data_IF_682769585193
#
_entry.id   IF_682769585193
#
_cell.length_a   1.000
_cell.length_b   1.000
_cell.length_c   1.000
_cell.angle_alpha   90.00
_cell.angle_beta   90.00
_cell.angle_gamma   90.00
#
_symmetry.space_group_name_H-M   'P 1'
#
loop_
_entity.id
_entity.type
_entity.pdbx_description
1 polymer ?
#
# COMPACT_ATOMS: atom_id res chain seq x y z
N UNK A 1 48.87 30.56 -31.87
CA UNK A 1 49.91 29.35 -32.14
C UNK A 1 51.27 29.06 -31.10
N UNK A 2 50.89 28.56 -29.82
CA UNK A 2 51.45 28.42 -28.71
C UNK A 2 51.22 27.35 -27.91
N UNK A 3 51.75 26.27 -28.07
CA UNK A 3 51.27 24.83 -27.68
C UNK A 3 51.95 24.39 -26.46
N UNK A 4 51.32 24.39 -25.22
CA UNK A 4 50.90 23.91 -24.13
C UNK A 4 50.93 22.28 -23.80
N UNK A 5 52.04 21.30 -23.53
CA UNK A 5 52.31 20.03 -23.13
C UNK A 5 50.60 19.61 -22.57
N UNK A 6 50.19 18.66 -23.14
CA UNK A 6 49.44 17.63 -22.34
C UNK A 6 50.36 16.87 -21.25
N UNK A 7 49.71 16.50 -19.74
CA UNK A 7 50.49 15.99 -19.10
C UNK A 7 49.41 14.64 -19.01
N UNK A 8 50.57 13.27 -19.46
CA UNK A 8 49.79 11.89 -19.29
C UNK A 8 49.51 11.63 -18.14
N UNK A 9 48.46 11.07 -17.64
CA UNK A 9 47.83 10.35 -16.61
C UNK A 9 48.56 8.76 -17.06
N UNK A 10 49.88 8.63 -16.16
CA UNK A 10 49.99 6.76 -16.29
C UNK A 10 49.48 6.23 -15.19
N UNK A 11 48.20 5.30 -15.62
CA UNK A 11 47.49 4.55 -14.29
C UNK A 11 48.09 3.28 -14.45
N UNK A 12 48.96 2.53 -13.21
CA UNK A 12 49.47 1.34 -13.42
C UNK A 12 48.16 0.53 -12.62
N UNK A 13 48.18 -0.17 -13.82
CA UNK A 13 47.08 -1.74 -13.66
C UNK A 13 47.89 -2.38 -12.47
N UNK A 14 47.12 -2.84 -11.04
CA UNK A 14 47.35 -3.62 -10.16
C UNK A 14 46.92 -5.07 -10.52
N UNK A 15 47.37 -6.10 -10.38
CA UNK A 15 46.42 -7.62 -10.85
C UNK A 15 45.56 -8.25 -9.91
N UNK A 16 44.73 -8.96 -10.66
CA UNK A 16 43.60 -10.06 -9.98
C UNK A 16 44.47 -10.94 -9.07
N UNK A 17 43.99 -10.71 -7.72
CA UNK A 17 43.39 -12.18 -6.81
C UNK A 17 42.78 -11.75 -6.34
N UNK A 18 41.91 -13.73 -6.79
CA UNK A 18 40.96 -14.39 -6.11
C UNK A 18 41.34 -14.75 -4.52
N UNK A 19 40.39 -14.75 -3.85
CA UNK A 19 40.01 -15.52 -2.83
C UNK A 19 39.28 -14.89 -1.98
N UNK A 20 38.24 -16.05 -1.14
CA UNK A 20 36.94 -15.53 0.00
C UNK A 20 37.65 -15.07 1.01
N UNK A 21 37.34 -13.98 1.80
CA UNK A 21 37.62 -13.59 3.30
C UNK A 21 36.35 -13.32 3.57
N UNK A 22 35.32 -14.25 3.96
CA UNK A 22 34.36 -13.99 4.97
C UNK A 22 34.49 -13.46 6.09
N UNK A 23 34.23 -12.10 6.09
CA UNK A 23 34.88 -11.08 7.88
C UNK A 23 33.74 -11.93 8.47
N UNK A 24 33.39 -12.43 9.26
CA UNK A 24 32.86 -13.48 10.67
C UNK A 24 32.76 -11.94 12.12
N UNK A 25 31.79 -11.31 11.56
CA UNK A 25 31.25 -10.40 12.76
C UNK A 25 30.60 -11.28 14.37
N UNK A 26 31.96 -11.00 15.30
CA UNK A 26 31.91 -11.36 16.44
C UNK A 26 31.63 -9.91 16.99
N UNK A 27 30.42 -10.40 17.92
CA UNK A 27 29.92 -9.10 19.07
C UNK A 27 29.12 -9.34 19.67
N UNK A 28 28.80 -9.41 20.70
CA UNK A 28 27.98 -9.21 21.88
C UNK A 28 26.49 -9.36 21.73
N UNK A 29 25.66 -9.43 20.92
CA UNK A 29 23.85 -9.19 20.42
C UNK A 29 23.71 -10.94 20.69
N UNK A 30 24.15 -12.16 19.91
CA UNK A 30 24.21 -13.28 19.52
C UNK A 30 24.28 -13.77 21.26
N UNK A 31 24.93 -13.80 21.62
CA UNK A 31 24.98 -14.07 23.46
C UNK A 31 23.93 -13.92 23.91
N UNK A 32 22.94 -12.67 24.40
CA UNK A 32 22.20 -12.02 24.75
C UNK A 32 20.20 -12.76 24.15
N UNK A 33 20.75 -13.13 22.96
CA UNK A 33 19.43 -13.70 22.47
C UNK A 33 19.43 -15.47 23.42
N UNK A 34 20.35 -16.06 23.25
CA UNK A 34 20.77 -17.76 23.83
C UNK A 34 20.41 -17.75 25.14
N UNK A 35 20.97 -16.47 26.32
CA UNK A 35 20.42 -16.65 27.55
C UNK A 35 18.69 -16.18 27.52
N UNK A 36 18.28 -15.46 26.85
CA UNK A 36 16.73 -15.62 26.72
C UNK A 36 15.82 -16.48 26.74
N UNK A 37 16.41 -17.73 25.79
CA UNK A 37 16.07 -18.57 25.41
C UNK A 37 16.00 -20.03 26.10
N UNK A 38 17.16 -19.76 27.07
CA UNK A 38 17.43 -20.85 27.74
C UNK A 38 16.58 -20.93 29.66
N UNK A 39 16.41 -19.20 29.67
CA UNK A 39 15.54 -19.25 31.11
C UNK A 39 13.98 -19.50 30.76
N UNK A 40 13.48 -19.34 29.29
CA UNK A 40 12.26 -19.86 28.95
C UNK A 40 12.03 -21.47 29.11
N UNK A 41 12.89 -22.22 28.86
CA UNK A 41 12.55 -23.69 28.74
C UNK A 41 12.52 -24.20 30.09
N UNK A 42 13.22 -23.74 31.28
CA UNK A 42 12.96 -24.01 32.35
C UNK A 42 11.78 -24.11 33.22
N UNK A 43 10.84 -23.63 32.62
CA UNK A 43 9.40 -23.41 33.40
C UNK A 43 8.48 -24.15 32.92
N UNK A 44 8.36 -25.30 32.18
CA UNK A 44 7.76 -26.27 31.92
C UNK A 44 7.73 -27.35 32.59
N UNK A 45 6.54 -27.44 33.42
CA UNK A 45 6.18 -29.09 34.61
C UNK A 45 5.96 -30.00 33.56
N UNK A 46 6.89 -31.45 34.05
CA UNK A 46 6.25 -32.25 33.10
C UNK A 46 5.27 -33.50 33.51
N UNK A 47 4.24 -33.86 32.75
CA UNK A 47 3.13 -34.83 33.18
C UNK A 47 3.72 -35.99 32.10
N UNK A 48 3.93 -37.69 33.24
CA UNK A 48 4.49 -38.58 32.78
C UNK A 48 4.30 -39.12 31.72
N UNK A 49 4.99 -39.77 30.80
CA UNK A 49 4.20 -40.75 29.90
C UNK A 49 4.28 -42.34 30.68
N UNK A 50 3.43 -42.84 29.78
CA UNK A 50 3.02 -44.61 29.91
C UNK A 50 3.20 -45.30 28.92
N UNK A 51 3.79 -46.47 29.16
CA UNK A 51 4.86 -47.41 27.45
C UNK A 51 3.86 -47.72 26.69
N UNK A 52 4.58 -48.15 25.53
CA UNK A 52 4.13 -49.25 23.82
C UNK A 52 4.69 -50.45 24.18
N UNK A 53 3.58 -51.77 24.09
CA UNK A 53 3.71 -52.65 23.38
C UNK A 53 2.37 -53.35 23.44
N UNK A 54 1.83 -54.16 21.89
CA UNK A 54 2.72 -55.15 21.25
C UNK A 54 2.10 -55.61 20.38
N UNK A 55 2.80 -55.69 19.04
CA UNK A 55 2.20 -56.36 17.84
C UNK A 55 1.73 -57.62 18.13
N UNK A 56 0.53 -57.84 17.12
CA UNK A 56 0.25 -59.24 17.21
C UNK A 56 -0.07 -59.40 15.08
N UNK A 57 0.65 -60.04 14.87
CA UNK A 57 0.47 -61.58 13.98
C UNK A 57 -0.80 -61.06 13.07
N UNK A 58 0.04 -61.05 11.32
CA UNK A 58 -0.19 -61.40 10.02
C UNK A 58 -1.09 -62.51 10.26
N UNK A 59 -2.60 -62.01 9.70
CA UNK A 59 -3.50 -62.92 9.17
C UNK A 59 -3.96 -63.00 7.80
N UNK A 60 -4.12 -64.33 7.29
CA UNK A 60 -4.02 -63.91 5.81
C UNK A 60 -4.88 -63.55 5.09
N UNK A 61 -4.38 -63.49 3.60
CA UNK A 61 -5.57 -62.74 2.96
C UNK A 61 -6.56 -63.50 2.43
N UNK A 62 -7.96 -63.41 2.61
CA UNK A 62 -9.11 -63.68 2.31
C UNK A 62 -9.64 -63.03 1.36
N UNK A 63 -9.26 -63.83 0.08
CA UNK A 63 -9.77 -63.04 -1.13
C UNK A 63 -11.31 -63.60 -1.33
N UNK A 64 -12.38 -62.97 -0.86
CA UNK A 64 -13.32 -63.31 -1.73
C UNK A 64 -14.28 -62.29 -1.50
N UNK A 65 -14.61 -61.36 -3.00
CA UNK A 65 -14.69 -60.37 -3.78
C UNK A 65 -16.11 -60.54 -3.80
N UNK A 66 -17.15 -60.42 -3.00
CA UNK A 66 -17.91 -60.15 -3.38
C UNK A 66 -18.48 -58.65 -4.06
N UNK A 67 -19.83 -58.88 -5.20
CA UNK A 67 -19.72 -58.27 -6.03
C UNK A 67 -21.32 -57.31 -4.80
N UNK A 68 -21.05 -55.84 -5.47
CA UNK A 68 -22.16 -55.53 -4.16
C UNK A 68 -23.29 -54.77 -4.86
N UNK A 69 -24.55 -55.48 -4.35
CA UNK A 69 -26.08 -55.70 -4.97
C UNK A 69 -26.60 -54.39 -5.58
N UNK A 70 -26.73 -54.56 -6.74
CA UNK A 70 -27.10 -53.89 -7.84
C UNK A 70 -28.42 -52.90 -7.65
N UNK A 71 -28.33 -51.95 -6.81
CA UNK A 71 -29.65 -51.13 -6.75
C UNK A 71 -29.64 -50.03 -5.53
N UNK A 72 -28.90 -49.17 -5.70
CA UNK A 72 -28.69 -47.65 -5.00
C UNK A 72 -27.91 -46.72 -5.18
N UNK A 73 -27.26 -46.22 -6.40
CA UNK A 73 -26.33 -45.32 -7.23
C UNK A 73 -27.24 -43.64 -6.88
N UNK A 74 -27.60 -43.52 -5.39
CA UNK A 74 -28.35 -42.08 -6.07
C UNK A 74 -27.55 -41.18 -7.19
N UNK A 75 -28.30 -40.62 -7.70
CA UNK A 75 -28.80 -40.26 -9.19
C UNK A 75 -27.90 -39.12 -8.85
N UNK A 76 -26.33 -38.64 -8.90
CA UNK A 76 -26.03 -37.38 -8.29
C UNK A 76 -26.17 -36.67 -9.82
N UNK A 77 -26.94 -35.90 -9.49
CA UNK A 77 -27.43 -34.44 -10.53
C UNK A 77 -26.21 -33.97 -10.91
N UNK A 78 -26.16 -34.22 -12.26
CA UNK A 78 -24.90 -33.77 -13.22
C UNK A 78 -24.51 -32.28 -12.53
N UNK A 79 -23.23 -32.06 -12.39
CA UNK A 79 -22.70 -30.30 -11.87
C UNK A 79 -23.32 -29.77 -12.51
N UNK A 80 -24.11 -28.89 -12.05
CA UNK A 80 -24.56 -27.32 -13.58
C UNK A 80 -23.84 -27.21 -14.38
N UNK A 81 -23.72 -26.84 -15.49
CA UNK A 81 -22.73 -26.68 -16.61
C UNK A 81 -22.07 -25.50 -16.32
N UNK A 82 -21.02 -25.36 -16.40
CA UNK A 82 -20.29 -23.86 -15.87
C UNK A 82 -21.10 -22.76 -16.38
N UNK A 83 -21.46 -22.42 -15.25
CA UNK A 83 -22.48 -20.93 -15.65
C UNK A 83 -21.52 -20.13 -16.52
N UNK A 84 -22.05 -19.93 -17.89
CA UNK A 84 -21.47 -18.82 -18.90
C UNK A 84 -21.53 -17.46 -17.66
N UNK A 85 -20.25 -17.14 -17.75
CA UNK A 85 -19.86 -15.89 -16.95
C UNK A 85 -20.84 -14.68 -17.32
N UNK A 86 -21.87 -14.24 -16.67
CA UNK A 86 -23.01 -13.86 -16.38
C UNK A 86 -22.38 -12.22 -16.76
N UNK A 87 -22.38 -11.28 -17.50
CA UNK A 87 -21.26 -10.19 -17.83
C UNK A 87 -22.08 -9.51 -16.17
N UNK A 88 -20.92 -9.48 -15.39
CA UNK A 88 -21.21 -8.56 -14.58
C UNK A 88 -21.41 -6.99 -14.73
N UNK A 89 -22.56 -6.79 -15.29
CA UNK A 89 -23.08 -4.80 -15.27
C UNK A 89 -22.72 -4.53 -14.04
N UNK A 90 -21.60 -4.55 -13.23
CA UNK A 90 -21.38 -3.37 -12.64
C UNK A 90 -21.97 -1.86 -13.29
N UNK A 91 -22.35 -1.01 -12.26
CA UNK A 91 -22.32 0.13 -13.07
C UNK A 91 -21.54 0.45 -13.84
N UNK A 92 -21.26 0.92 -14.97
CA UNK A 92 -20.58 1.45 -16.42
C UNK A 92 -19.99 2.84 -15.57
N UNK A 93 -18.56 2.15 -14.51
CA UNK A 93 -17.46 3.32 -14.05
C UNK A 93 -17.88 4.14 -15.33
N UNK A 94 -18.50 5.15 -15.93
CA UNK A 94 -19.00 6.50 -16.58
C UNK A 94 -17.78 6.60 -16.26
N UNK A 95 -16.50 6.88 -16.24
CA UNK A 95 -15.48 8.31 -15.96
C UNK A 95 -16.39 9.77 -16.00
N UNK A 96 -16.42 9.57 -15.08
CA UNK A 96 -17.07 11.13 -14.44
C UNK A 96 -15.75 11.87 -14.38
N UNK A 97 -14.27 11.71 -14.70
CA UNK A 97 -13.12 11.96 -14.85
C UNK A 97 -13.08 12.73 -16.00
N UNK A 98 -14.22 13.78 -16.13
CA UNK A 98 -13.74 14.31 -17.28
C UNK A 98 -12.64 15.07 -17.44
N UNK A 99 -12.20 15.08 -18.72
CA UNK A 99 -10.74 15.04 -19.44
C UNK A 99 -10.68 16.61 -19.28
N UNK A 100 -11.31 17.32 -18.86
CA UNK A 100 -11.56 18.75 -18.95
C UNK A 100 -11.49 19.66 -17.79
N UNK A 101 -10.52 19.11 -16.80
CA UNK A 101 -10.32 19.70 -15.48
C UNK A 101 -9.54 20.70 -16.29
N UNK A 102 -9.89 22.15 -16.70
CA UNK A 102 -8.96 23.22 -16.63
C UNK A 102 -8.90 23.80 -15.31
N UNK A 103 -7.47 23.63 -14.93
CA UNK A 103 -7.19 24.49 -13.65
C UNK A 103 -5.47 23.51 -13.32
N UNK A 104 -5.03 24.84 -12.76
CA UNK A 104 -3.47 24.48 -12.70
C UNK A 104 -3.66 24.28 -11.00
N UNK A 105 -3.69 23.25 -9.95
CA UNK A 105 -3.65 22.32 -9.01
C UNK A 105 -2.01 22.72 -7.85
N UNK A 106 -2.19 22.93 -6.86
CA UNK A 106 -1.00 22.62 -6.06
C UNK A 106 -1.29 21.20 -5.59
N UNK A 107 -0.12 20.31 -5.23
CA UNK A 107 0.19 19.21 -6.07
C UNK A 107 1.74 19.14 -4.76
N UNK A 108 1.54 17.69 -4.08
CA UNK A 108 2.48 17.28 -3.12
C UNK A 108 2.87 15.77 -3.60
N UNK A 109 3.87 15.67 -3.79
CA UNK A 109 4.58 14.46 -4.24
C UNK A 109 5.36 13.72 -2.73
N UNK A 110 4.95 13.23 -1.79
CA UNK A 110 5.60 12.47 -0.88
C UNK A 110 7.05 11.35 -1.18
N UNK A 111 8.23 11.33 -0.47
CA UNK A 111 9.36 10.42 -0.90
C UNK A 111 9.71 10.34 0.02
N UNK A 112 10.84 9.43 0.22
CA UNK A 112 11.87 9.15 1.59
C UNK A 112 12.37 10.52 1.80
N UNK A 113 12.93 10.45 2.94
CA UNK A 113 13.42 11.37 3.70
C UNK A 113 14.99 11.39 3.39
N UNK A 114 15.33 12.69 3.10
CA UNK A 114 16.62 12.71 2.20
C UNK A 114 16.73 12.32 0.56
N UNK A 115 15.63 12.47 -0.24
CA UNK A 115 15.67 12.19 -1.61
C UNK A 115 14.47 13.41 -1.89
N UNK A 116 14.50 14.58 -1.30
CA UNK A 116 13.63 15.87 -1.32
C UNK A 116 14.34 16.43 -2.64
N UNK A 117 16.00 16.28 -2.37
CA UNK A 117 16.82 17.21 -3.61
C UNK A 117 16.93 16.88 -5.06
N UNK A 118 16.95 15.24 -5.16
CA UNK A 118 16.83 14.66 -6.09
C UNK A 118 15.33 14.65 -7.15
N UNK A 119 14.36 14.48 -5.74
CA UNK A 119 12.86 14.53 -6.28
C UNK A 119 12.73 15.97 -7.40
N UNK A 120 12.80 16.91 -6.16
CA UNK A 120 13.41 18.21 -7.03
C UNK A 120 13.45 18.17 -8.14
N UNK A 121 14.53 17.88 -7.95
CA UNK A 121 15.70 17.71 -9.79
C UNK A 121 14.74 16.93 -11.16
N UNK A 122 14.80 16.47 -10.23
CA UNK A 122 13.59 14.94 -10.81
C UNK A 122 12.18 15.67 -11.77
N UNK A 123 11.48 16.40 -11.00
CA UNK A 123 10.35 17.14 -11.20
C UNK A 123 10.31 18.69 -12.58
N UNK A 124 11.94 18.88 -11.74
CA UNK A 124 12.61 20.61 -12.90
C UNK A 124 12.55 19.62 -14.15
N UNK A 125 13.40 18.43 -14.44
CA UNK A 125 14.03 17.91 -15.33
C UNK A 125 12.51 17.37 -16.30
N UNK A 126 11.32 17.20 -15.56
CA UNK A 126 10.07 16.94 -16.22
C UNK A 126 9.46 17.49 -16.77
N UNK A 127 10.04 19.22 -16.23
CA UNK A 127 9.07 20.31 -16.76
C UNK A 127 8.03 20.68 -16.30
N UNK A 128 7.86 20.49 -14.85
CA UNK A 128 7.12 21.06 -13.93
C UNK A 128 7.60 21.88 -12.91
N UNK A 129 6.27 23.14 -12.78
CA UNK A 129 6.44 24.44 -12.32
C UNK A 129 7.11 25.01 -10.65
N UNK A 130 7.55 25.98 -10.24
CA UNK A 130 7.19 25.86 -8.94
C UNK A 130 7.50 24.80 -8.20
N UNK A 131 8.70 23.94 -8.54
CA UNK A 131 9.09 23.07 -7.69
C UNK A 131 9.95 23.53 -6.20
N UNK A 132 9.15 23.12 -5.34
CA UNK A 132 10.38 23.80 -3.52
C UNK A 132 9.83 22.41 -2.78
N UNK A 133 11.03 22.45 -2.42
CA UNK A 133 11.24 21.29 -1.83
C UNK A 133 10.28 21.45 -0.70
N UNK A 134 9.99 19.96 0.48
CA UNK A 134 9.12 20.27 1.52
C UNK A 134 9.76 19.04 2.33
N UNK A 135 8.94 18.83 3.60
CA UNK A 135 9.90 17.76 4.68
C UNK A 135 9.40 16.40 4.12
N UNK A 136 10.18 15.73 3.99
CA UNK A 136 9.67 14.18 3.29
C UNK A 136 9.03 14.46 1.56
N UNK A 137 9.44 15.21 0.99
CA UNK A 137 7.98 15.40 -0.23
C UNK A 137 8.98 16.83 -0.89
N UNK A 138 8.27 17.19 -2.48
CA UNK A 138 8.26 18.10 -2.81
C UNK A 138 6.61 18.57 -3.38
N UNK A 139 6.64 19.99 -3.24
CA UNK A 139 5.42 20.66 -3.63
C UNK A 139 5.91 21.20 -5.01
N UNK A 140 4.85 21.12 -5.67
CA UNK A 140 4.78 21.93 -7.19
C UNK A 140 3.34 22.02 -7.78
N UNK A 141 3.18 22.74 -8.74
CA UNK A 141 1.91 23.40 -9.69
C UNK A 141 2.04 22.16 -10.74
N UNK A 142 0.85 21.91 -11.27
CA UNK A 142 0.42 20.82 -12.11
C UNK A 142 -1.08 21.35 -12.82
N UNK A 143 -1.32 21.19 -13.80
CA UNK A 143 -2.70 20.85 -14.32
C UNK A 143 -3.26 18.96 -14.44
N UNK A 144 -4.20 18.97 -14.59
CA UNK A 144 -4.79 17.23 -14.53
C UNK A 144 -3.74 16.53 -15.81
N UNK A 145 -3.22 16.92 -16.69
CA UNK A 145 -2.38 16.35 -17.34
C UNK A 145 -1.02 16.12 -17.12
N UNK A 146 -0.54 17.17 -16.33
CA UNK A 146 0.93 17.09 -15.82
C UNK A 146 0.55 16.09 -14.45
N UNK A 147 -0.46 16.42 -13.90
CA UNK A 147 -0.87 15.13 -12.83
C UNK A 147 -0.26 13.85 -13.35
N UNK A 148 -0.89 13.21 -14.09
CA UNK A 148 -0.99 12.04 -14.86
C UNK A 148 0.31 11.81 -14.91
N UNK A 149 0.99 13.08 -15.93
CA UNK A 149 2.47 12.88 -16.40
C UNK A 149 3.28 12.60 -14.93
N UNK A 150 3.36 12.97 -13.75
CA UNK A 150 4.00 12.87 -12.66
C UNK A 150 4.04 11.71 -12.23
N UNK A 151 2.74 10.78 -12.26
CA UNK A 151 2.39 9.71 -11.74
C UNK A 151 3.06 8.45 -13.05
N UNK A 152 3.20 8.59 -13.75
CA UNK A 152 3.82 7.75 -15.17
C UNK A 152 5.51 7.86 -15.03
N UNK A 153 5.80 8.95 -14.68
CA UNK A 153 7.34 9.46 -14.94
C UNK A 153 8.40 10.18 -13.72
N UNK A 154 7.83 10.03 -12.85
CA UNK A 154 8.09 10.09 -11.36
C UNK A 154 8.83 8.69 -11.28
N UNK A 155 9.95 8.63 -10.92
CA UNK A 155 10.80 7.19 -9.95
C UNK A 155 10.98 7.42 -8.86
N UNK A 156 10.51 9.06 -8.26
CA UNK A 156 11.33 8.72 -6.71
C UNK A 156 10.30 9.22 -6.10
N UNK A 157 8.90 9.64 -6.52
CA UNK A 157 7.51 9.77 -5.74
C UNK A 157 7.12 8.79 -5.10
N UNK A 158 6.73 8.67 -4.51
CA UNK A 158 5.83 7.26 -3.88
C UNK A 158 4.34 7.54 -4.25
N UNK A 159 4.24 8.85 -4.62
CA UNK A 159 2.45 9.24 -4.83
C UNK A 159 2.45 10.09 -5.32
N UNK A 160 1.62 10.83 -5.95
CA UNK A 160 1.29 12.39 -6.16
C UNK A 160 -0.24 12.76 -5.59
N UNK A 161 -0.40 13.65 -4.90
CA UNK A 161 -1.39 14.13 -4.37
C UNK A 161 -1.86 15.83 -4.83
N UNK A 162 -3.27 15.49 -5.16
CA UNK A 162 -3.83 17.05 -5.36
C UNK A 162 -4.20 17.84 -4.27
N UNK A 163 -3.80 19.02 -3.73
CA UNK A 163 -4.47 19.19 -2.89
C UNK A 163 -5.51 20.11 -3.37
N UNK A 164 -7.15 19.43 -2.32
CA UNK A 164 -8.18 20.05 -2.62
C UNK A 164 -8.61 21.32 -1.87
N UNK A 165 -8.29 21.47 -0.55
CA UNK A 165 -8.39 22.67 0.35
C UNK A 165 -7.36 22.78 1.62
N UNK A 166 -7.21 23.91 1.81
CA UNK A 166 -6.47 24.11 3.10
C UNK A 166 -6.84 25.58 3.79
N UNK A 167 -6.77 25.21 5.66
CA UNK A 167 -7.44 26.13 5.82
C UNK A 167 -6.65 25.83 7.36
N UNK A 168 -6.61 27.07 8.29
CA UNK A 168 -6.21 26.68 9.96
C UNK A 168 -7.17 26.44 10.66
N UNK A 169 -7.12 25.25 11.25
CA UNK A 169 -8.21 25.10 11.96
C UNK A 169 -7.93 24.62 13.26
N UNK A 170 -8.92 24.42 14.48
CA UNK A 170 -8.62 24.57 15.62
C UNK A 170 -9.42 23.69 16.70
N UNK A 171 -11.08 23.40 15.85
CA UNK A 171 -11.44 22.66 16.02
C UNK A 171 -12.76 21.54 15.54
N UNK A 172 -12.90 20.65 15.69
CA UNK A 172 -13.42 19.31 14.96
C UNK A 172 -14.58 19.81 14.13
N UNK A 173 -15.37 20.88 14.50
CA UNK A 173 -16.20 21.50 13.73
C UNK A 173 -16.06 22.58 12.66
N UNK A 174 -14.95 23.09 12.94
CA UNK A 174 -14.11 23.79 11.43
C UNK A 174 -13.65 22.80 10.28
N UNK A 175 -13.31 21.86 10.80
CA UNK A 175 -12.66 20.69 10.07
C UNK A 175 -14.02 20.38 8.99
N UNK A 176 -14.76 19.92 9.66
CA UNK A 176 -16.41 19.18 9.07
C UNK A 176 -16.60 20.63 8.38
N UNK A 177 -16.58 21.67 8.60
CA UNK A 177 -17.03 22.81 7.95
C UNK A 177 -16.28 22.76 6.06
N UNK A 178 -14.54 22.89 6.26
CA UNK A 178 -13.77 22.76 5.24
C UNK A 178 -14.16 21.34 4.41
N UNK A 179 -14.10 20.50 5.49
CA UNK A 179 -14.91 19.00 4.29
C UNK A 179 -16.20 19.54 3.44
N UNK A 180 -17.09 19.98 4.35
CA UNK A 180 -18.55 20.14 3.30
C UNK A 180 -18.38 21.27 2.35
N UNK A 181 -17.38 22.32 2.68
CA UNK A 181 -17.32 23.12 1.84
C UNK A 181 -16.28 23.21 0.43
N UNK A 182 -15.78 22.23 0.52
CA UNK A 182 -14.57 21.56 -0.15
C UNK A 182 -15.61 20.97 -1.44
N UNK A 183 -15.58 21.41 -3.11
CA UNK A 183 -16.39 20.97 -3.82
C UNK A 183 -15.97 19.46 -4.70
N UNK A 184 -16.46 18.24 -3.61
CA UNK A 184 -16.38 17.13 -4.00
C UNK A 184 -16.58 16.48 -5.56
N UNK A 185 -18.05 17.36 -5.38
CA UNK A 185 -18.97 16.45 -6.62
C UNK A 185 -18.33 16.92 -7.54
N UNK A 186 -17.02 17.72 -8.38
CA UNK A 186 -16.16 18.12 -9.11
C UNK A 186 -15.14 16.92 -9.28
N UNK A 187 -14.91 16.15 -8.20
CA UNK A 187 -14.33 14.92 -8.97
C UNK A 187 -14.66 13.34 -8.37
N UNK A 188 -15.75 12.82 -7.87
CA UNK A 188 -16.26 12.16 -7.56
C UNK A 188 -18.15 12.07 -7.27
N UNK A 189 -18.46 10.87 -7.98
CA UNK A 189 -19.86 10.80 -7.80
C UNK A 189 -20.60 9.92 -6.66
N UNK A 190 -21.77 9.82 -6.16
CA UNK A 190 -22.12 9.15 -4.99
C UNK A 190 -22.12 7.52 -5.60
N UNK A 191 -21.48 7.25 -6.58
CA UNK A 191 -21.52 5.96 -6.92
C UNK A 191 -20.39 5.32 -7.04
N UNK A 192 -19.28 6.52 -6.75
CA UNK A 192 -18.05 5.13 -6.23
C UNK A 192 -17.84 5.02 -4.61
N UNK A 193 -16.91 4.34 -4.47
CA UNK A 193 -16.44 4.32 -2.90
C UNK A 193 -15.17 5.40 -2.64
N UNK A 194 -14.80 5.74 -1.68
CA UNK A 194 -14.04 6.29 -0.99
C UNK A 194 -13.37 6.20 0.45
N UNK A 195 -12.51 6.05 0.57
CA UNK A 195 -11.42 5.92 1.45
C UNK A 195 -10.79 7.45 2.03
N UNK A 196 -11.12 7.90 3.93
CA UNK A 196 -10.14 8.40 4.04
C UNK A 196 -9.36 8.10 5.11
N UNK A 197 -7.65 9.09 4.96
CA UNK A 197 -7.31 8.80 6.06
C UNK A 197 -6.53 10.05 6.78
N UNK A 198 -6.15 9.79 7.60
CA UNK A 198 -5.87 11.20 8.90
C UNK A 198 -4.39 10.94 9.30
N UNK A 199 -3.49 11.57 8.66
CA UNK A 199 -2.23 11.85 9.84
C UNK A 199 -2.34 13.70 10.23
N UNK A 200 -1.44 13.57 11.26
CA UNK A 200 -1.61 14.92 11.82
C UNK A 200 -0.19 14.38 13.02
N UNK A 201 0.59 15.59 13.40
CA UNK A 201 1.95 15.53 13.91
C UNK A 201 1.51 17.02 15.06
N UNK A 202 1.82 16.72 16.14
CA UNK A 202 0.96 17.54 17.10
C UNK A 202 -0.33 18.33 16.94
N UNK A 203 -1.27 17.67 17.15
CA UNK A 203 -2.37 17.96 16.69
C UNK A 203 -3.37 18.28 17.87
N UNK A 204 -4.49 19.38 18.06
CA UNK A 204 -5.03 20.36 18.70
C UNK A 204 -6.18 19.03 19.06
N UNK A 205 -6.30 18.41 18.06
CA UNK A 205 -7.88 16.88 18.13
C UNK A 205 -7.41 15.98 18.93
N UNK A 206 -8.34 15.62 20.09
CA UNK A 206 -8.23 14.53 21.30
C UNK A 206 -8.08 13.13 20.02
N UNK A 207 -8.75 12.81 19.20
CA UNK A 207 -9.13 11.74 18.49
C UNK A 207 -8.68 11.98 17.05
N UNK A 208 -7.58 11.15 16.71
CA UNK A 208 -7.70 10.78 14.47
C UNK A 208 -9.03 10.31 14.27
N UNK A 209 -9.05 9.10 14.98
CA UNK A 209 -10.57 8.46 14.32
C UNK A 209 -11.53 9.28 14.48
N UNK A 210 -12.12 9.88 15.25
CA UNK A 210 -12.95 10.88 15.24
C UNK A 210 -12.88 11.87 14.57
N UNK A 211 -11.57 12.44 14.11
CA UNK A 211 -11.30 13.71 12.90
C UNK A 211 -11.70 12.88 11.46
N UNK A 212 -11.25 11.59 11.42
CA UNK A 212 -11.59 10.79 10.51
C UNK A 212 -13.15 10.78 9.62
N UNK A 213 -13.86 10.10 10.90
CA UNK A 213 -15.42 10.26 11.05
C UNK A 213 -15.87 11.40 10.46
N UNK A 214 -15.43 12.40 11.00
CA UNK A 214 -16.32 13.88 11.31
C UNK A 214 -15.85 13.95 9.51
N UNK A 215 -14.71 13.85 8.99
CA UNK A 215 -14.21 14.47 7.15
C UNK A 215 -15.29 13.62 6.48
N UNK A 216 -15.01 12.48 7.27
CA UNK A 216 -16.50 11.00 6.36
C UNK A 216 -17.86 11.45 6.23
N UNK A 217 -18.21 11.97 7.05
CA UNK A 217 -19.49 12.16 7.18
C UNK A 217 -19.87 13.64 6.44
N UNK A 218 -18.81 14.48 6.58
CA UNK A 218 -18.73 16.12 5.68
C UNK A 218 -18.94 15.90 4.23
N UNK A 219 -18.18 14.60 3.81
CA UNK A 219 -17.93 14.29 2.56
C UNK A 219 -19.28 14.14 2.18
N UNK A 220 -19.98 12.83 2.59
CA UNK A 220 -21.18 12.16 2.43
C UNK A 220 -22.25 13.26 2.30
N UNK A 221 -22.69 14.46 3.63
CA UNK A 221 -23.39 15.15 3.35
C UNK A 221 -23.47 16.00 2.23
N UNK A 222 -22.80 16.36 1.48
CA UNK A 222 -22.14 17.31 1.15
C UNK A 222 -22.45 16.74 -0.32
N UNK A 223 -22.22 15.30 -0.75
CA UNK A 223 -22.66 14.70 -1.69
C UNK A 223 -24.06 14.34 -1.81
N UNK A 224 -24.53 14.34 -0.74
CA UNK A 224 -26.09 13.89 -0.61
C UNK A 224 -26.50 15.20 -0.65
N UNK A 225 -26.82 16.32 -0.19
CA UNK A 225 -27.36 17.68 -0.86
C UNK A 225 -27.19 18.08 -2.09
N UNK A 226 -25.91 17.70 -2.53
CA UNK A 226 -26.05 18.05 -4.20
C UNK A 226 -26.47 17.17 -4.85
N UNK A 227 -25.90 15.88 -4.97
CA UNK A 227 -26.60 14.73 -6.02
C UNK A 227 -27.86 13.99 -5.41
N UNK A 228 -28.45 14.29 -4.38
CA UNK A 228 -29.47 13.19 -3.58
C UNK A 228 -28.96 11.86 -3.40
N UNK A 229 -27.75 11.37 -2.94
CA UNK A 229 -27.51 10.20 -2.91
C UNK A 229 -26.47 10.17 -1.90
N UNK A 230 -26.49 9.19 -0.96
CA UNK A 230 -25.02 8.93 -0.35
C UNK A 230 -24.34 7.58 -0.93
N UNK A 231 -22.69 8.82 -0.79
CA UNK A 231 -21.89 7.67 -1.84
C UNK A 231 -22.16 6.48 -0.57
N UNK A 232 -21.64 4.67 -1.15
CA UNK A 232 -21.38 3.90 -0.18
C UNK A 232 -19.41 4.02 0.10
N UNK A 233 -19.30 3.45 1.70
CA UNK A 233 -18.29 4.11 1.97
C UNK A 233 -17.61 2.08 2.42
N UNK A 234 -16.28 2.30 1.64
CA UNK A 234 -15.57 0.56 1.92
C UNK A 234 -14.71 1.24 3.18
N UNK A 235 -14.78 0.30 4.24
CA UNK A 235 -14.43 0.05 5.37
C UNK A 235 -13.25 -1.44 5.39
N UNK A 236 -12.86 -1.17 4.74
CA UNK A 236 -11.37 -2.70 4.78
C UNK A 236 -10.53 -2.21 4.56
N UNK A 237 -9.06 -2.53 5.89
CA UNK A 237 -8.13 -2.13 6.34
C UNK A 237 -7.21 -2.58 5.35
#
# INVERSE_FOLDING_TARGET
MTSTPKKTLTLKKKPQSSNEDRRVRSGARARQAQQMQRLRQEDTPTTPATPAAKTPQRFARVTKRAKPPTGYAPTRPAPPAPRKPVPVQGPEIQARFSAERHGRFPVFAPCPQGLEEALAVELQALGFDQVSQGRAGCHFVADWQDVLRANLYSRLATRILVQMSYAKIQNEDELYELAYQTPWENWFGPQQTLRVDTSAIRSPFQSLQFANLRVKDAICDRLRDREGARPDIDTVR
#
